data_IF_266369401347
#
_entry.id   IF_266369401347
#
_cell.length_a   1.000
_cell.length_b   1.000
_cell.length_c   1.000
_cell.angle_alpha   90.00
_cell.angle_beta   90.00
_cell.angle_gamma   90.00
#
_symmetry.space_group_name_H-M   'P 1'
#
loop_
_entity.id
_entity.type
_entity.pdbx_description
1 polymer ?
#
# COMPACT_ATOMS: atom_id res chain seq x y z
N UNK A 1 6.55 29.11 -5.88
CA UNK A 1 6.20 27.91 -6.33
C UNK A 1 4.74 27.45 -6.24
N UNK A 2 4.23 27.87 -5.37
CA UNK A 2 2.43 27.42 -4.94
C UNK A 2 1.66 27.92 -6.11
N UNK A 3 2.02 29.30 -6.35
CA UNK A 3 1.24 30.14 -7.48
C UNK A 3 1.37 29.78 -8.96
N UNK A 4 2.98 29.59 -9.26
CA UNK A 4 3.63 29.84 -10.15
C UNK A 4 3.30 28.16 -10.98
N UNK A 5 3.30 27.15 -9.95
CA UNK A 5 3.30 25.68 -10.76
C UNK A 5 1.86 25.07 -9.82
N UNK A 6 1.24 25.75 -9.36
CA UNK A 6 0.08 24.84 -8.69
C UNK A 6 0.57 23.69 -7.74
N UNK A 7 1.57 24.02 -7.19
CA UNK A 7 2.37 23.46 -6.36
C UNK A 7 1.32 23.55 -4.74
N UNK A 8 0.60 22.38 -4.23
CA UNK A 8 0.08 22.09 -2.71
C UNK A 8 1.39 22.19 -1.80
N UNK A 9 0.46 23.25 -0.91
CA UNK A 9 1.31 23.05 0.25
C UNK A 9 2.60 22.19 0.90
N UNK A 10 2.22 20.94 0.82
CA UNK A 10 3.53 19.75 1.41
C UNK A 10 4.36 19.86 0.14
N UNK A 11 4.01 19.90 -1.08
CA UNK A 11 4.77 19.71 -2.08
C UNK A 11 6.24 21.04 -2.20
N UNK A 12 5.20 22.22 -1.69
CA UNK A 12 6.76 23.21 -1.28
C UNK A 12 6.88 23.48 -0.50
N UNK A 13 6.95 22.22 0.27
CA UNK A 13 7.89 22.06 1.61
C UNK A 13 8.85 21.11 1.38
N UNK A 14 7.82 19.83 0.51
CA UNK A 14 8.59 19.31 0.50
C UNK A 14 10.00 19.62 -0.89
N UNK A 15 10.12 20.49 -1.28
CA UNK A 15 11.26 21.38 -2.38
C UNK A 15 11.90 22.15 -1.40
N UNK A 16 11.20 22.81 -0.54
CA UNK A 16 12.01 23.35 0.21
C UNK A 16 12.94 22.38 1.10
N UNK A 17 12.63 21.67 1.81
CA UNK A 17 13.73 20.50 2.33
C UNK A 17 14.73 20.09 1.73
N UNK A 18 14.43 19.72 0.40
CA UNK A 18 15.72 19.39 -0.75
C UNK A 18 16.54 20.82 -1.10
N UNK A 19 15.71 21.97 -0.57
CA UNK A 19 16.74 23.24 -0.78
C UNK A 19 17.62 23.05 0.43
N UNK A 20 17.01 23.11 1.72
CA UNK A 20 17.44 22.96 3.07
C UNK A 20 18.74 21.96 3.31
N UNK A 21 18.39 20.93 2.88
CA UNK A 21 19.60 20.08 2.93
C UNK A 21 20.65 20.47 1.97
N UNK A 22 20.77 20.43 0.54
CA UNK A 22 21.67 20.99 -0.07
C UNK A 22 22.34 22.65 0.66
N UNK A 23 21.66 22.95 1.21
CA UNK A 23 22.31 24.52 1.90
C UNK A 23 22.82 23.73 3.53
N UNK A 24 22.77 22.89 4.09
CA UNK A 24 23.42 22.31 5.09
C UNK A 24 24.68 21.54 4.39
N UNK A 25 24.31 20.79 3.36
CA UNK A 25 25.76 20.43 2.80
C UNK A 25 26.51 21.19 2.61
N UNK A 26 26.44 22.60 2.18
CA UNK A 26 27.42 23.49 1.35
C UNK A 26 28.20 24.56 3.30
N UNK A 27 27.19 24.17 4.16
CA UNK A 27 27.56 24.28 5.57
C UNK A 27 28.29 23.78 6.10
N UNK A 28 28.41 22.14 6.08
CA UNK A 28 29.66 21.97 6.01
C UNK A 28 30.76 21.50 5.38
N UNK A 29 30.80 21.88 4.07
CA UNK A 29 31.58 21.92 3.68
C UNK A 29 32.40 23.29 3.24
N UNK A 30 31.78 24.28 4.14
CA UNK A 30 32.40 25.84 4.49
C UNK A 30 32.42 26.32 3.44
N UNK A 31 31.38 25.94 2.26
CA UNK A 31 31.01 26.92 1.05
C UNK A 31 30.40 28.49 1.57
N UNK A 32 29.44 28.29 2.19
CA UNK A 32 28.37 29.07 2.88
C UNK A 32 29.08 29.22 4.40
N UNK A 33 29.17 30.44 5.45
CA UNK A 33 29.61 30.80 6.28
C UNK A 33 27.58 30.99 7.64
N UNK A 34 26.98 30.99 6.78
CA UNK A 34 25.78 31.23 6.96
C UNK A 34 24.15 30.12 6.88
N UNK A 35 23.53 29.89 7.59
CA UNK A 35 22.45 29.48 7.44
C UNK A 35 21.11 30.06 7.12
N UNK A 36 20.72 30.16 5.89
CA UNK A 36 19.85 31.04 5.54
C UNK A 36 18.33 30.42 6.42
N UNK A 37 18.53 29.10 6.44
CA UNK A 37 17.11 28.87 7.13
C UNK A 37 16.94 28.64 8.72
N UNK A 38 18.26 29.45 9.53
CA UNK A 38 18.34 29.03 10.92
C UNK A 38 16.93 29.49 11.52
N UNK A 39 16.20 30.23 11.05
CA UNK A 39 14.43 30.67 11.80
C UNK A 39 13.78 30.76 10.86
N UNK A 40 13.55 29.46 9.67
CA UNK A 40 12.73 28.95 8.99
C UNK A 40 12.37 27.78 9.56
N UNK A 41 11.15 27.24 9.62
CA UNK A 41 10.54 25.97 10.13
C UNK A 41 9.65 25.90 8.91
N UNK A 42 9.84 25.05 8.46
CA UNK A 42 9.48 23.99 7.39
C UNK A 42 8.10 23.03 8.45
N UNK A 43 6.58 23.89 8.15
CA UNK A 43 5.99 22.64 8.45
C UNK A 43 4.89 22.49 7.77
N UNK A 44 4.71 21.22 7.32
CA UNK A 44 3.85 20.05 6.74
C UNK A 44 2.05 20.52 7.29
N UNK A 45 1.12 20.78 6.26
CA UNK A 45 0.25 20.45 6.28
C UNK A 45 -0.17 19.17 7.14
N UNK A 46 -1.24 18.89 7.84
CA UNK A 46 -1.86 17.73 8.22
C UNK A 46 -2.01 16.74 7.01
N UNK A 47 -1.55 16.22 6.82
CA UNK A 47 -2.19 15.06 5.76
C UNK A 47 -3.76 14.04 6.16
N UNK A 48 -4.71 14.50 5.35
CA UNK A 48 -6.33 14.04 5.81
C UNK A 48 -5.33 12.11 5.39
N UNK A 49 -6.29 11.47 6.46
CA UNK A 49 -6.20 10.17 6.47
C UNK A 49 -6.38 9.91 4.95
N UNK A 50 -5.44 8.71 4.09
CA UNK A 50 -5.71 8.39 3.24
C UNK A 50 -6.92 7.34 2.99
N UNK A 51 -7.74 7.63 2.18
CA UNK A 51 -9.19 6.55 1.69
C UNK A 51 -8.46 5.25 1.56
N UNK A 52 -9.11 4.26 2.11
CA UNK A 52 -9.22 3.14 1.59
C UNK A 52 -10.49 2.04 2.08
N UNK A 53 -10.12 1.24 1.81
CA UNK A 53 -11.98 0.05 1.38
C UNK A 53 -11.82 0.14 3.08
N UNK A 54 -13.27 -0.68 3.28
CA UNK A 54 -13.98 -0.91 4.57
C UNK A 54 -13.75 -2.45 3.97
N UNK A 55 -14.08 -3.63 4.69
CA UNK A 55 -14.10 -5.36 4.44
C UNK A 55 -15.23 -5.22 3.45
N UNK A 56 -16.31 -4.63 4.05
CA UNK A 56 -17.88 -4.87 3.23
C UNK A 56 -17.45 -3.71 1.67
N UNK A 57 -16.75 -2.77 1.75
CA UNK A 57 -16.47 -2.06 0.32
C UNK A 57 -15.74 -2.89 -0.50
N UNK A 58 -14.27 -4.11 -0.05
CA UNK A 58 -13.65 -4.42 -0.50
C UNK A 58 -14.83 -5.80 -0.97
N UNK A 59 -15.67 -6.60 -0.65
CA UNK A 59 -16.31 -7.68 -0.50
C UNK A 59 -17.55 -6.95 -2.23
N UNK A 60 -18.26 -6.23 -1.82
CA UNK A 60 -18.85 -5.66 -2.93
C UNK A 60 -17.89 -5.26 -4.21
N UNK A 61 -16.95 -4.75 -4.36
CA UNK A 61 -16.09 -4.51 -5.43
C UNK A 61 -15.68 -6.00 -5.70
N UNK A 62 -15.11 -6.98 -5.55
CA UNK A 62 -14.72 -8.60 -5.78
C UNK A 62 -15.67 -8.92 -6.72
N UNK A 63 -17.35 -9.35 -5.59
CA UNK A 63 -18.40 -10.03 -5.82
C UNK A 63 -18.97 -8.71 -7.29
N UNK A 64 -18.39 -7.94 -7.68
CA UNK A 64 -19.30 -7.44 -8.46
C UNK A 64 -19.54 -8.03 -10.29
N UNK A 65 -19.99 -8.25 -10.48
CA UNK A 65 -20.01 -8.72 -12.27
C UNK A 65 -19.79 -7.52 -13.27
N UNK A 66 -18.58 -7.70 -13.75
CA UNK A 66 -18.07 -6.85 -14.31
C UNK A 66 -17.64 -6.90 -15.70
N UNK A 67 -17.69 -6.02 -16.80
CA UNK A 67 -16.94 -6.57 -18.25
C UNK A 67 -15.58 -7.51 -17.94
N UNK A 68 -15.10 -7.91 -18.92
CA UNK A 68 -13.55 -8.41 -18.89
C UNK A 68 -12.61 -7.26 -18.84
N UNK A 69 -12.95 -6.26 -19.17
CA UNK A 69 -12.00 -5.24 -19.03
C UNK A 69 -11.85 -4.99 -17.49
N UNK A 70 -12.98 -4.37 -17.36
CA UNK A 70 -12.99 -3.87 -15.97
C UNK A 70 -12.53 -5.51 -15.03
N UNK A 71 -13.10 -6.20 -15.19
CA UNK A 71 -12.69 -7.61 -14.58
C UNK A 71 -11.17 -7.75 -13.95
N UNK A 72 -10.36 -7.69 -15.10
CA UNK A 72 -8.83 -7.65 -15.37
C UNK A 72 -8.78 -6.70 -14.07
N UNK A 73 -9.24 -5.54 -13.90
CA UNK A 73 -8.26 -3.95 -13.21
C UNK A 73 -8.95 -4.62 -12.09
N UNK A 74 -9.82 -4.70 -11.94
CA UNK A 74 -10.64 -5.15 -10.55
C UNK A 74 -9.06 -6.40 -9.56
N UNK A 75 -9.44 -7.48 -10.52
CA UNK A 75 -8.65 -8.49 -9.90
C UNK A 75 -7.06 -7.80 -9.40
N UNK A 76 -6.88 -7.54 -10.46
CA UNK A 76 -5.19 -6.34 -9.96
C UNK A 76 -5.18 -5.87 -9.16
N UNK A 77 -6.07 -4.91 -8.43
CA UNK A 77 -6.59 -4.01 -7.59
C UNK A 77 -6.72 -4.86 -6.16
N UNK A 78 -7.92 -6.00 -5.92
CA UNK A 78 -8.25 -7.22 -5.07
C UNK A 78 -6.73 -7.70 -4.64
N UNK A 79 -6.00 -8.29 -5.49
CA UNK A 79 -4.57 -8.87 -5.28
C UNK A 79 -3.86 -8.11 -4.45
N UNK A 80 -3.92 -6.76 -4.68
CA UNK A 80 -3.00 -5.63 -4.24
C UNK A 80 -3.73 -5.29 -2.64
N UNK A 81 -4.93 -5.22 -2.74
CA UNK A 81 -5.90 -5.71 -1.26
C UNK A 81 -5.54 -6.65 -0.27
N UNK A 82 -5.36 -7.73 -1.06
CA UNK A 82 -4.96 -8.93 0.01
C UNK A 82 -3.61 -9.29 0.06
N UNK A 83 -2.49 -8.62 -0.29
CA UNK A 83 -1.30 -9.31 -0.62
C UNK A 83 -0.71 -7.87 -0.05
N UNK A 84 -1.29 -6.60 -0.06
CA UNK A 84 0.05 -5.56 0.08
C UNK A 84 1.11 -5.19 -0.76
N UNK A 85 1.06 -5.64 -1.67
CA UNK A 85 1.99 -5.21 -2.92
C UNK A 85 1.64 -3.63 -3.65
N UNK A 86 2.55 -3.27 -3.18
CA UNK A 86 2.48 -1.89 -4.22
C UNK A 86 2.51 -2.30 -5.73
N UNK A 87 1.31 -1.79 -6.23
CA UNK A 87 1.34 -1.31 -7.54
C UNK A 87 2.28 -2.06 -8.89
N UNK A 88 3.49 -1.43 -8.57
CA UNK A 88 4.56 -1.44 -9.05
C UNK A 88 5.27 -2.95 -8.98
N UNK A 89 4.85 -3.31 -7.78
CA UNK A 89 5.65 -4.34 -7.67
C UNK A 89 5.06 -5.75 -7.96
N UNK A 90 3.15 -5.45 -7.84
CA UNK A 90 2.08 -6.20 -8.13
C UNK A 90 2.90 -6.05 -10.23
N UNK A 91 2.84 -5.35 -10.63
CA UNK A 91 3.08 -5.11 -11.88
C UNK A 91 4.25 -6.08 -12.83
N UNK A 92 5.31 -5.76 -11.81
CA UNK A 92 7.23 -6.98 -11.74
C UNK A 92 6.75 -8.21 -10.93
N UNK A 93 5.59 -8.46 -10.77
CA UNK A 93 5.65 -9.73 -10.17
C UNK A 93 5.50 -10.83 -11.34
N UNK A 94 6.75 -11.56 -11.62
CA UNK A 94 6.48 -13.10 -11.99
C UNK A 94 6.26 -14.27 -11.45
N UNK A 95 6.83 -15.37 -12.06
CA UNK A 95 6.48 -16.51 -11.56
C UNK A 95 7.63 -17.37 -10.41
N UNK A 96 8.65 -17.18 -10.98
CA UNK A 96 9.57 -17.08 -10.62
C UNK A 96 10.04 -16.23 -9.11
N UNK A 97 9.05 -15.61 -8.40
CA UNK A 97 8.54 -14.65 -7.37
C UNK A 97 7.83 -15.55 -6.80
N UNK A 98 7.25 -16.61 -6.98
CA UNK A 98 6.42 -17.49 -6.13
C UNK A 98 6.76 -18.93 -6.12
N UNK A 99 6.47 -18.91 -4.88
CA UNK A 99 7.20 -21.00 -4.48
C UNK A 99 6.32 -21.24 -3.39
N UNK A 100 6.07 -22.14 -3.42
CA UNK A 100 5.94 -23.11 -1.81
C UNK A 100 6.54 -23.52 -0.88
N UNK A 101 6.37 -23.42 0.69
CA UNK A 101 6.70 -23.98 1.26
C UNK A 101 6.64 -25.04 1.62
N UNK A 102 7.58 -26.11 2.75
CA UNK A 102 7.05 -27.78 2.73
C UNK A 102 5.83 -28.08 3.28
N UNK A 103 5.22 -26.84 3.86
CA UNK A 103 3.70 -27.22 4.08
C UNK A 103 2.87 -26.92 3.18
N UNK A 104 3.11 -26.66 1.94
CA UNK A 104 2.65 -26.10 0.73
C UNK A 104 1.94 -25.20 0.57
N UNK A 105 1.99 -24.12 1.05
CA UNK A 105 1.54 -22.80 1.24
C UNK A 105 2.29 -21.89 0.37
N UNK A 106 1.62 -21.39 -0.57
CA UNK A 106 1.90 -20.00 -1.94
C UNK A 106 3.20 -18.97 -0.98
N UNK A 107 4.03 -18.55 -1.36
CA UNK A 107 4.37 -17.19 -1.00
C UNK A 107 5.14 -16.63 -2.12
N UNK A 108 4.89 -15.10 -1.66
CA UNK A 108 5.47 -14.15 -3.14
C UNK A 108 6.66 -13.75 -1.57
N UNK A 109 7.98 -14.15 -2.88
CA UNK A 109 9.27 -13.59 -2.55
C UNK A 109 9.96 -12.55 -3.51
N UNK A 110 9.74 -11.72 -3.20
CA UNK A 110 10.41 -10.30 -4.07
C UNK A 110 10.76 -9.13 -3.74
N UNK A 111 11.90 -8.77 -4.45
CA UNK A 111 12.65 -7.39 -3.86
C UNK A 111 11.71 -6.38 -4.18
N UNK A 112 11.56 -4.98 -3.35
CA UNK A 112 10.87 -3.73 -3.89
C UNK A 112 11.36 -3.03 -4.61
N UNK A 113 10.50 -2.73 -5.42
CA UNK A 113 10.91 -1.92 -7.25
C UNK A 113 11.52 -0.64 -6.33
N UNK A 114 11.22 -0.08 -5.23
CA UNK A 114 11.71 1.09 -4.58
C UNK A 114 12.41 0.85 -3.76
N UNK A 115 12.94 0.02 -3.01
CA UNK A 115 13.60 0.13 -1.55
C UNK A 115 14.66 -1.17 -1.50
N UNK A 116 14.44 -2.06 -2.69
CA UNK A 116 15.36 -3.40 -2.74
C UNK A 116 14.83 -4.37 -1.25
N UNK A 117 14.14 -3.58 -0.39
CA UNK A 117 13.84 -4.76 0.90
C UNK A 117 13.16 -6.22 0.17
N UNK A 118 13.55 -7.19 0.65
CA UNK A 118 12.64 -8.11 0.26
C UNK A 118 11.36 -8.19 0.99
N UNK A 119 10.33 -8.72 0.90
CA UNK A 119 9.03 -8.89 0.15
C UNK A 119 8.59 -10.05 0.85
N UNK A 120 8.23 -10.27 1.73
CA UNK A 120 7.39 -12.13 1.85
C UNK A 120 6.50 -12.50 2.34
N UNK A 121 5.81 -12.87 1.63
CA UNK A 121 3.50 -12.31 1.42
C UNK A 121 3.68 -14.02 1.21
N UNK A 122 2.57 -14.67 2.58
CA UNK A 122 1.90 -15.76 2.20
C UNK A 122 0.92 -15.45 1.62
N UNK A 123 0.93 -15.99 0.55
CA UNK A 123 -0.67 -15.86 0.01
C UNK A 123 -1.99 -16.99 0.04
N UNK A 124 -3.18 -15.86 0.44
CA UNK A 124 -4.47 -16.71 1.05
C UNK A 124 -4.85 -17.79 0.18
N UNK A 125 -6.04 -18.60 0.10
CA UNK A 125 -6.49 -19.01 -1.09
C UNK A 125 -7.27 -18.06 -1.85
N UNK A 126 -7.63 -17.42 -1.87
CA UNK A 126 -8.67 -16.05 -2.64
C UNK A 126 -7.62 -15.39 -3.49
N UNK A 127 -6.23 -15.04 -2.75
CA UNK A 127 -5.54 -14.87 -3.89
C UNK A 127 -4.89 -15.69 -5.21
N UNK A 128 -4.61 -16.66 -4.54
CA UNK A 128 -4.47 -18.12 -5.56
C UNK A 128 -5.76 -17.71 -6.64
N UNK A 129 -6.88 -18.38 -6.21
CA UNK A 129 -8.08 -17.79 -7.38
C UNK A 129 -7.92 -16.65 -8.21
N UNK A 130 -7.59 -15.77 -7.77
CA UNK A 130 -7.35 -14.84 -8.68
C UNK A 130 -6.43 -14.74 -9.74
N UNK A 131 -5.30 -15.50 -8.89
CA UNK A 131 -4.28 -15.85 -10.12
C UNK A 131 -4.41 -17.07 -11.48
N UNK A 132 -5.73 -17.95 -10.89
CA UNK A 132 -5.58 -18.81 -11.40
C UNK A 132 -6.06 -18.63 -13.22
N UNK A 133 -7.04 -18.00 -13.19
CA UNK A 133 -7.17 -17.33 -14.74
C UNK A 133 -6.14 -16.56 -15.46
N UNK A 134 -5.40 -16.27 -14.96
CA UNK A 134 -3.99 -15.39 -15.79
C UNK A 134 -2.93 -16.62 -15.83
N UNK A 135 -3.06 -17.54 -15.51
CA UNK A 135 -1.69 -18.70 -15.73
C UNK A 135 -1.45 -18.98 -17.51
N UNK A 136 -2.38 -18.67 -17.84
CA UNK A 136 -2.44 -18.61 -19.46
C UNK A 136 -2.57 -17.76 -19.92
N UNK A 137 -2.85 -17.27 -19.85
CA UNK A 137 -3.28 -15.20 -20.39
C UNK A 137 -1.88 -14.88 -21.27
N UNK A 138 -2.32 -14.60 -22.85
CA UNK A 138 -1.11 -14.07 -23.96
C UNK A 138 -0.64 -13.35 -23.33
N UNK A 139 -1.40 -12.18 -22.93
CA UNK A 139 -0.72 -11.07 -22.46
C UNK A 139 0.37 -11.07 -20.64
N UNK A 140 -0.19 -12.28 -20.13
CA UNK A 140 0.77 -12.46 -18.77
C UNK A 140 1.89 -13.01 -19.40
N UNK A 141 1.88 -14.13 -19.97
CA UNK A 141 2.71 -14.97 -20.59
C UNK A 141 3.54 -14.25 -21.59
N UNK A 142 3.28 -13.47 -22.68
CA UNK A 142 4.60 -12.16 -23.33
C UNK A 142 4.81 -11.18 -23.06
N UNK A 143 4.70 -11.33 -21.50
CA UNK A 143 5.59 -10.21 -20.67
C UNK A 143 6.02 -11.00 -19.58
N UNK A 144 6.02 -12.43 -19.32
CA UNK A 144 6.61 -13.14 -18.17
C UNK A 144 6.40 -12.39 -16.68
N UNK A 145 4.62 -11.96 -16.67
CA UNK A 145 4.08 -11.40 -15.60
C UNK A 145 2.68 -12.83 -15.29
N UNK A 146 2.39 -12.71 -13.70
CA UNK A 146 1.13 -13.78 -13.45
C UNK A 146 0.05 -12.34 -12.95
N UNK A 147 0.02 -11.27 -13.68
CA UNK A 147 -0.84 -10.48 -13.50
C UNK A 147 -0.98 -9.58 -14.54
N UNK A 148 -2.20 -9.60 -15.38
CA UNK A 148 -2.61 -8.61 -16.61
C UNK A 148 -2.78 -7.22 -16.28
N UNK A 149 -1.58 -6.52 -15.27
CA UNK A 149 -1.46 -5.13 -15.34
C UNK A 149 -1.05 -4.07 -16.25
N UNK A 150 -1.91 -2.87 -16.57
CA UNK A 150 -1.96 -1.97 -17.33
C UNK A 150 -1.13 -0.84 -17.03
N UNK A 151 -0.72 0.21 -17.72
CA UNK A 151 -0.38 0.96 -17.03
C UNK A 151 -0.94 1.93 -15.99
N UNK A 152 0.00 2.22 -15.12
CA UNK A 152 -0.31 3.44 -13.60
C UNK A 152 -1.68 4.07 -13.73
N UNK A 153 -1.63 4.84 -15.16
CA UNK A 153 -2.90 5.88 -15.34
C UNK A 153 -3.78 5.10 -15.99
N UNK A 154 -3.90 4.08 -16.52
CA UNK A 154 -4.99 3.34 -16.92
C UNK A 154 -5.89 2.65 -16.23
N UNK A 155 -4.35 1.78 -15.34
CA UNK A 155 -5.34 1.71 -13.64
C UNK A 155 -6.50 2.34 -13.26
N UNK A 156 -5.53 3.79 -13.06
CA UNK A 156 -6.55 4.65 -11.58
C UNK A 156 -7.46 5.23 -12.37
N UNK A 157 -7.20 5.11 -14.05
CA UNK A 157 -8.79 5.93 -14.35
C UNK A 157 -10.03 4.62 -14.44
N UNK A 158 -9.43 3.68 -14.97
CA UNK A 158 -10.75 2.54 -14.67
C UNK A 158 -11.20 1.96 -13.29
N UNK A 159 -10.11 2.08 -11.97
CA UNK A 159 -10.38 2.25 -10.90
C UNK A 159 -11.47 3.00 -10.40
N UNK A 160 -11.52 4.48 -11.12
CA UNK A 160 -12.72 5.09 -10.64
C UNK A 160 -14.08 5.02 -11.78
N UNK A 161 -13.83 4.06 -12.28
CA UNK A 161 -15.42 4.00 -13.66
C UNK A 161 -16.02 2.33 -12.54
N UNK A 162 -15.03 1.53 -11.96
CA UNK A 162 -15.33 0.70 -11.17
C UNK A 162 -16.15 0.62 -9.90
N UNK A 163 -15.43 1.57 -9.14
CA UNK A 163 -15.81 2.68 -7.70
C UNK A 163 -17.12 2.95 -8.00
N UNK A 164 -17.58 3.79 -9.33
CA UNK A 164 -18.76 4.62 -9.70
C UNK A 164 -19.88 3.46 -9.71
N UNK A 165 -19.43 2.31 -10.87
CA UNK A 165 -20.40 1.28 -10.75
C UNK A 165 -20.66 0.21 -9.32
N UNK A 166 -19.69 0.40 -8.78
CA UNK A 166 -19.81 -0.25 -7.46
C UNK A 166 -20.57 0.61 -6.33
N UNK A 167 -20.65 2.07 -6.70
CA UNK A 167 -21.84 2.72 -5.13
C UNK A 167 -20.74 3.07 -4.58
N UNK A 168 -19.41 3.10 -4.83
CA UNK A 168 -18.34 3.27 -3.60
C UNK A 168 -17.92 5.11 -3.99
N UNK A 169 -18.51 5.45 -2.97
CA UNK A 169 -18.04 7.39 -2.70
C UNK A 169 -16.33 7.15 -2.06
N UNK A 170 -15.57 6.37 -3.31
CA UNK A 170 -13.62 7.14 -2.47
C UNK A 170 -13.02 7.09 -3.91
N UNK A 171 -12.05 8.34 -3.79
CA UNK A 171 -11.48 7.47 -5.04
C UNK A 171 -10.13 6.68 -5.08
N UNK A 172 -10.57 5.84 -5.30
CA UNK A 172 -9.69 4.76 -5.61
C UNK A 172 -8.46 4.59 -6.90
N UNK A 173 -7.33 4.39 -6.02
CA UNK A 173 -6.21 4.36 -6.64
C UNK A 173 -5.14 3.46 -6.30
N UNK A 174 -4.50 3.03 -7.09
CA UNK A 174 -3.41 2.09 -6.85
C UNK A 174 -3.04 2.22 -5.24
N UNK A 175 -2.63 3.13 -5.27
CA UNK A 175 -2.50 3.38 -3.36
C UNK A 175 -3.16 2.54 -2.44
N UNK A 176 -4.13 3.30 -2.60
CA UNK A 176 -5.53 3.14 -1.60
C UNK A 176 -6.05 1.30 -1.56
N UNK A 177 -5.15 0.35 -2.51
CA UNK A 177 -5.28 -0.87 -2.26
C UNK A 177 -4.51 -1.29 -0.99
N UNK A 178 -3.12 -0.48 -1.48
CA UNK A 178 -2.19 -1.57 -0.22
C UNK A 178 -2.63 -0.55 1.15
N UNK A 179 -3.26 0.72 1.13
CA UNK A 179 -3.62 1.15 2.54
C UNK A 179 -4.90 0.73 2.58
N UNK A 180 -5.74 -0.44 1.87
CA UNK A 180 -7.22 -1.28 2.66
C UNK A 180 -6.12 -2.43 2.96
N UNK A 181 -5.60 -3.03 2.63
CA UNK A 181 -4.62 -3.71 3.05
C UNK A 181 -3.61 -3.98 4.56
N UNK A 182 -3.07 -2.58 4.24
CA UNK A 182 -2.51 -2.28 6.22
C UNK A 182 -3.44 -2.00 7.18
N UNK A 183 -4.80 -1.52 6.73
CA UNK A 183 -5.87 -0.79 7.53
C UNK A 183 -6.38 -2.08 8.19
N UNK A 184 -6.78 -3.01 7.21
CA UNK A 184 -7.35 -4.26 7.51
C UNK A 184 -6.68 -5.19 8.09
N UNK A 185 -5.45 -5.11 8.07
CA UNK A 185 -4.37 -6.14 8.82
C UNK A 185 -4.14 -5.48 10.42
N UNK A 186 -4.41 -4.32 10.22
CA UNK A 186 -4.74 -3.61 11.83
C UNK A 186 -5.73 -3.99 12.57
N UNK A 187 -6.71 -4.16 11.84
CA UNK A 187 -8.05 -3.84 12.33
C UNK A 187 -8.71 -5.26 12.69
N UNK A 188 -8.20 -6.15 12.25
CA UNK A 188 -7.57 -7.91 12.22
C UNK A 188 -7.06 -8.17 13.51
N UNK A 189 -5.46 -7.24 13.96
CA UNK A 189 -5.21 -7.47 14.92
C UNK A 189 -4.00 -8.07 14.83
N UNK A 190 -3.23 -7.87 13.36
CA UNK A 190 -1.73 -8.07 12.60
C UNK A 190 -0.82 -7.16 13.81
N UNK A 191 0.27 -7.97 14.02
CA UNK A 191 1.30 -7.02 14.76
C UNK A 191 2.08 -6.28 13.64
N UNK A 192 2.23 -5.24 14.60
CA UNK A 192 2.59 -3.82 13.20
C UNK A 192 4.19 -4.28 12.68
N UNK A 193 5.04 -5.12 13.64
CA UNK A 193 6.15 -5.42 12.98
C UNK A 193 6.01 -6.45 11.67
N UNK A 194 5.07 -7.46 11.90
CA UNK A 194 4.53 -8.16 10.91
C UNK A 194 4.46 -7.54 9.99
N UNK A 195 3.29 -6.62 10.33
CA UNK A 195 2.91 -6.04 9.15
C UNK A 195 4.05 -5.10 8.54
N UNK A 196 5.10 -4.82 9.05
CA UNK A 196 5.85 -3.99 8.26
C UNK A 196 6.67 -4.70 7.33
N UNK A 197 6.96 -5.96 7.86
CA UNK A 197 7.74 -7.14 7.27
C UNK A 197 6.85 -7.17 5.82
N UNK A 198 5.44 -7.07 5.94
CA UNK A 198 4.82 -8.10 5.02
C UNK A 198 4.69 -6.76 3.60
N UNK A 199 5.00 -5.51 4.29
CA UNK A 199 4.85 -4.18 3.60
C UNK A 199 6.31 -3.37 2.85
N UNK A 200 7.19 -5.03 3.55
CA UNK A 200 8.63 -4.33 2.85
C UNK A 200 9.32 -2.87 3.53
N UNK A 201 8.68 -2.67 4.52
CA UNK A 201 9.04 -1.20 4.82
C UNK A 201 10.52 -1.40 5.89
N UNK A 202 11.66 -0.60 5.40
CA UNK A 202 12.74 -0.39 6.18
C UNK A 202 12.90 -0.08 7.43
N UNK A 203 11.77 1.22 8.06
CA UNK A 203 11.62 1.48 9.01
C UNK A 203 9.85 0.81 9.43
N UNK A 204 9.49 0.36 10.98
CA UNK A 204 7.90 0.62 11.74
C UNK A 204 7.36 1.97 11.62
N UNK A 205 8.15 2.94 11.68
CA UNK A 205 7.57 4.13 11.59
C UNK A 205 6.80 4.79 10.61
N UNK A 206 7.06 3.96 9.34
CA UNK A 206 6.14 4.06 7.78
C UNK A 206 5.11 3.09 8.30
N UNK A 207 4.70 2.29 9.01
CA UNK A 207 3.34 1.24 9.22
C UNK A 207 2.57 1.94 10.85
N UNK A 208 3.20 2.40 11.21
CA UNK A 208 2.42 3.25 12.76
C UNK A 208 1.79 4.13 11.87
N UNK A 209 1.49 4.21 10.72
CA UNK A 209 0.26 5.05 9.98
C UNK A 209 -0.75 4.96 10.30
N UNK A 210 -0.86 3.32 10.23
CA UNK A 210 -1.97 2.61 9.79
C UNK A 210 -2.28 2.42 11.38
N UNK A 211 -2.11 2.41 12.49
CA UNK A 211 -1.92 2.34 13.97
C UNK A 211 -3.10 3.08 14.57
N UNK A 212 -3.61 4.16 13.59
CA UNK A 212 -4.54 4.90 14.23
C UNK A 212 -6.05 3.66 15.09
N UNK A 213 -5.74 3.07 15.85
CA UNK A 213 -6.60 2.20 16.76
C UNK A 213 -7.96 2.68 16.76
N UNK A 214 -9.48 1.93 16.00
CA UNK A 214 -10.85 2.59 15.94
C UNK A 214 -10.79 2.19 17.43
N UNK A 215 -11.93 2.44 17.93
CA UNK A 215 -12.33 1.91 19.49
C UNK A 215 -12.24 1.17 19.50
N UNK A 216 -13.48 0.32 18.71
CA UNK A 216 -13.47 -1.56 18.31
C UNK A 216 -12.46 -2.31 18.45
N UNK A 217 -11.29 -1.86 18.23
CA UNK A 217 -9.99 -2.31 18.18
C UNK A 217 -9.28 -2.31 19.92
N UNK A 218 -9.55 -1.24 19.95
CA UNK A 218 -9.08 -0.99 21.94
C UNK A 218 -10.37 -1.84 22.58
N UNK A 219 -11.52 -1.88 21.94
CA UNK A 219 -12.77 -2.44 22.98
C UNK A 219 -12.37 -4.10 23.15
N UNK A 220 -11.88 -4.32 21.75
CA UNK A 220 -11.58 -6.13 21.37
C UNK A 220 -10.30 -6.42 22.35
N UNK A 221 -9.39 -5.20 22.03
CA UNK A 221 -7.96 -6.05 22.61
C UNK A 221 -8.34 -5.95 24.04
N UNK A 222 -8.62 -5.10 24.74
CA UNK A 222 -9.20 -4.91 26.02
C UNK A 222 -10.19 -5.94 26.90
N UNK A 223 -11.07 -6.32 26.08
CA UNK A 223 -11.70 -7.66 26.27
C UNK A 223 -10.84 -8.79 26.41
N UNK A 224 -10.07 -8.99 25.38
CA UNK A 224 -8.90 -10.31 24.92
C UNK A 224 -8.37 -10.40 26.70
N UNK A 225 -7.63 -9.22 27.10
CA UNK A 225 -6.94 -8.91 28.10
C UNK A 225 -7.43 -9.66 29.48
N UNK A 226 -8.75 -8.92 29.46
CA UNK A 226 -9.26 -9.14 30.58
C UNK A 226 -9.63 -10.96 30.64
N UNK A 227 -9.93 -11.45 29.56
CA UNK A 227 -10.33 -12.86 29.50
C UNK A 227 -9.00 -13.65 29.92
N UNK A 228 -8.05 -13.38 29.87
CA UNK A 228 -6.48 -13.66 29.95
C UNK A 228 -6.13 -13.39 31.47
N UNK A 229 -6.45 -12.29 31.65
CA UNK A 229 -5.92 -11.90 33.22
C UNK A 229 -7.08 -13.48 34.47
N UNK A 230 -7.95 -13.05 33.90
CA UNK A 230 -9.56 -14.36 34.07
C UNK A 230 -8.86 -15.89 34.43
N UNK A 231 -7.85 -16.21 33.30
CA UNK A 231 -7.50 -17.93 33.23
C UNK A 231 -6.03 -17.81 33.86
N UNK A 232 -5.50 -16.69 33.88
CA UNK A 232 -4.17 -16.79 35.04
C UNK A 232 -4.43 -16.89 36.42
N UNK A 233 -5.57 -16.29 37.22
CA UNK A 233 -5.93 -16.40 38.50
C UNK A 233 -7.13 -17.95 38.98
#
# INVERSE_FOLDING_TARGET
LQTAHRCRHNGAVAVMDCLRNFVLYCLRNEWITKNPFRYYKLKEDEVQAKEHLTAHELELLTRKELDRRLARIRDVFVFCCLTGLAFADADHLRREHLSQDDEGRWWIHKPREKTSVMSRIPLLPGTLEILCPYEHDEVCVARSRVLPTPSNQKMNAYMKEIAAVCGIDKVLTTHCARHTFACMAVEYGMPIDVLAKILGHSNTNMTRHYAKFSETVIGREMEAFGERLASAT
#
